data_IF_644872008353
#
_entry.id   IF_644872008353
#
_cell.length_a   1.000
_cell.length_b   1.000
_cell.length_c   1.000
_cell.angle_alpha   90.00
_cell.angle_beta   90.00
_cell.angle_gamma   90.00
#
_symmetry.space_group_name_H-M   'P 1'
#
loop_
_entity.id
_entity.type
_entity.pdbx_description
1 polymer ?
#
# COMPACT_ATOMS: atom_id res chain seq x y z
N UNK A 1 19.22 13.83 -3.26
CA UNK A 1 18.44 14.90 -2.32
C UNK A 1 16.94 14.47 -3.36
N UNK A 2 16.32 14.37 -2.35
CA UNK A 2 14.96 14.34 -3.25
C UNK A 2 14.24 15.58 -4.15
N UNK A 3 14.04 15.48 -5.20
CA UNK A 3 13.73 16.97 -6.19
C UNK A 3 12.85 16.91 -5.72
N UNK A 4 12.00 17.69 -4.76
CA UNK A 4 10.77 17.46 -4.24
C UNK A 4 9.72 19.11 -5.35
N UNK A 5 10.60 19.87 -6.02
CA UNK A 5 10.24 21.24 -6.70
C UNK A 5 9.99 20.11 -8.41
N UNK A 6 10.13 19.29 -8.58
CA UNK A 6 9.39 18.94 -10.17
C UNK A 6 8.09 18.48 -10.32
N UNK A 7 7.49 19.29 -10.63
CA UNK A 7 5.96 19.32 -10.86
C UNK A 7 5.58 18.01 -11.25
N UNK A 8 6.29 17.62 -12.24
CA UNK A 8 6.22 16.15 -13.12
C UNK A 8 5.80 15.02 -12.26
N UNK A 9 5.97 14.83 -11.07
CA UNK A 9 6.23 13.51 -9.82
C UNK A 9 5.15 14.17 -9.25
N UNK A 10 3.66 13.73 -9.88
CA UNK A 10 2.65 13.11 -9.14
C UNK A 10 2.29 11.88 -8.52
N UNK A 11 2.21 11.13 -7.55
CA UNK A 11 2.23 9.82 -7.37
C UNK A 11 0.85 9.68 -7.87
N UNK A 12 0.70 8.46 -8.23
CA UNK A 12 -0.60 8.00 -8.50
C UNK A 12 -1.97 7.93 -7.35
N UNK A 13 -3.10 8.11 -7.43
CA UNK A 13 -4.17 8.12 -6.80
C UNK A 13 -5.24 6.91 -6.95
N UNK A 14 -5.53 6.60 -6.02
CA UNK A 14 -6.52 5.42 -5.75
C UNK A 14 -7.95 6.64 -5.38
N UNK A 15 -8.67 6.05 -6.21
CA UNK A 15 -10.36 6.46 -6.11
C UNK A 15 -11.34 5.50 -5.43
N UNK A 16 -11.72 5.66 -4.20
CA UNK A 16 -12.44 4.24 -3.67
C UNK A 16 -13.97 5.36 -3.67
N UNK A 17 -15.11 4.74 -4.65
CA UNK A 17 -16.17 5.20 -4.62
C UNK A 17 -17.50 4.05 -4.02
N UNK A 18 -17.81 4.95 -2.98
CA UNK A 18 -18.67 3.89 -1.96
C UNK A 18 -19.82 4.39 -1.39
N UNK A 19 -21.32 4.31 -1.88
CA UNK A 19 -22.42 5.14 -1.39
C UNK A 19 -22.45 6.07 -1.36
N UNK A 20 -22.51 6.75 -3.02
CA UNK A 20 -22.11 8.27 -3.58
C UNK A 20 -20.97 8.93 -2.56
N UNK A 21 -20.00 8.41 -1.90
CA UNK A 21 -19.15 9.34 -1.71
C UNK A 21 -17.89 8.79 -2.27
N UNK A 22 -16.70 9.49 -2.51
CA UNK A 22 -15.59 9.61 -3.46
C UNK A 22 -14.54 9.69 -2.00
N UNK A 23 -13.72 8.97 -2.02
CA UNK A 23 -12.28 8.45 -1.25
C UNK A 23 -11.27 8.54 -1.97
N UNK A 24 -10.38 9.70 -2.11
CA UNK A 24 -8.98 9.47 -2.83
C UNK A 24 -7.46 9.27 -1.55
N UNK A 25 -7.04 8.57 -2.34
CA UNK A 25 -5.95 8.01 -1.40
C UNK A 25 -4.32 7.96 -2.49
N UNK A 26 -3.50 8.85 -1.97
CA UNK A 26 -2.18 9.01 -2.76
C UNK A 26 -1.50 7.48 -2.49
N UNK A 27 -0.38 6.79 -3.62
CA UNK A 27 0.17 5.81 -3.16
C UNK A 27 0.97 5.72 -1.98
N UNK A 28 1.74 6.60 -0.94
CA UNK A 28 2.51 6.93 0.02
C UNK A 28 1.33 6.36 1.01
N UNK A 29 0.30 7.54 0.95
CA UNK A 29 -0.54 7.21 2.52
C UNK A 29 -1.59 6.02 2.12
N UNK A 30 -1.43 5.33 1.13
CA UNK A 30 -1.95 4.20 0.92
C UNK A 30 -1.36 2.73 1.34
N UNK A 31 -0.14 3.41 1.23
CA UNK A 31 0.88 2.25 1.49
C UNK A 31 1.31 2.31 2.91
N UNK A 32 1.52 3.60 3.47
CA UNK A 32 1.81 3.84 4.81
C UNK A 32 0.86 2.85 6.22
N UNK A 33 -1.00 3.62 5.33
CA UNK A 33 -1.62 2.77 6.23
C UNK A 33 -1.75 1.29 6.13
N UNK A 34 -1.40 0.64 4.98
CA UNK A 34 -1.47 -1.11 4.59
C UNK A 34 -0.48 -1.67 5.70
N UNK A 35 0.96 -1.05 6.14
CA UNK A 35 1.47 -1.37 7.07
C UNK A 35 0.68 -1.72 8.49
N UNK A 36 -0.22 -0.51 8.98
CA UNK A 36 -1.03 -0.72 10.00
C UNK A 36 -1.81 -2.27 10.02
N UNK A 37 -2.18 -3.22 9.12
CA UNK A 37 -2.78 -4.29 8.62
C UNK A 37 -1.84 -5.33 8.22
N UNK A 38 -0.33 -5.23 8.42
CA UNK A 38 0.58 -6.31 7.74
C UNK A 38 0.37 -7.47 8.85
N UNK A 39 -0.01 -7.67 10.05
CA UNK A 39 0.11 -8.42 10.71
C UNK A 39 -1.29 -9.04 11.48
N UNK A 40 -2.09 -8.41 11.18
CA UNK A 40 -3.44 -8.61 10.80
C UNK A 40 -4.66 -9.24 10.21
N UNK A 41 -4.61 -10.60 10.66
CA UNK A 41 -5.43 -11.25 9.82
C UNK A 41 -6.88 -11.62 10.33
N UNK A 42 -7.25 -11.27 11.92
CA UNK A 42 -8.39 -10.89 12.29
C UNK A 42 -9.67 -10.50 11.38
N UNK A 43 -10.55 -10.56 11.07
CA UNK A 43 -11.27 -10.15 10.07
C UNK A 43 -12.13 -8.95 10.93
N UNK A 44 -12.09 -8.76 12.02
CA UNK A 44 -13.11 -7.87 12.80
C UNK A 44 -12.25 -7.01 12.85
N UNK A 45 -10.90 -7.53 13.52
CA UNK A 45 -9.81 -6.04 13.67
C UNK A 45 -9.67 -5.36 12.28
N UNK A 46 -9.42 -5.91 11.34
CA UNK A 46 -9.31 -5.49 10.11
C UNK A 46 -10.15 -4.19 9.22
N UNK A 47 -11.83 -4.61 10.13
CA UNK A 47 -12.54 -3.83 9.80
C UNK A 47 -12.60 -2.87 10.62
N UNK A 48 -12.15 -2.91 11.90
CA UNK A 48 -11.84 -2.13 12.84
C UNK A 48 -10.77 -0.96 12.57
N UNK A 49 -9.70 -1.78 11.72
CA UNK A 49 -8.56 -0.80 11.54
C UNK A 49 -8.54 0.16 10.12
N UNK A 50 -9.31 -0.83 8.85
CA UNK A 50 -10.47 -0.18 7.55
C UNK A 50 -10.90 0.89 8.14
N UNK A 51 -11.44 0.92 8.81
CA UNK A 51 -12.70 2.07 8.77
C UNK A 51 -11.77 3.35 9.40
N UNK A 52 -10.56 3.22 10.29
CA UNK A 52 -10.33 4.27 11.02
C UNK A 52 -9.26 4.64 10.32
N UNK A 53 -8.23 4.25 9.88
CA UNK A 53 -7.14 4.74 9.27
C UNK A 53 -7.88 5.18 7.92
N UNK A 54 -8.83 4.47 7.02
CA UNK A 54 -9.22 5.25 5.67
C UNK A 54 -10.29 6.10 5.65
N UNK A 55 -10.97 7.00 7.02
CA UNK A 55 -11.90 7.60 7.45
C UNK A 55 -12.96 6.92 6.79
N UNK A 56 -13.21 5.66 6.89
CA UNK A 56 -14.89 4.85 6.24
C UNK A 56 -15.71 5.00 7.52
N UNK A 57 -16.05 5.47 8.78
CA UNK A 57 -16.48 5.06 9.75
C UNK A 57 -17.95 5.36 9.49
N UNK A 58 -18.42 6.10 8.27
CA UNK A 58 -19.89 6.93 7.75
C UNK A 58 -20.22 5.14 7.05
N UNK A 59 -19.27 4.60 6.37
CA UNK A 59 -20.08 3.62 5.63
C UNK A 59 -20.03 2.28 6.00
N UNK A 60 -20.57 2.34 7.38
CA UNK A 60 -20.83 1.16 7.95
C UNK A 60 -20.44 -0.14 7.43
N UNK A 61 -19.41 -0.45 7.27
CA UNK A 61 -18.90 -1.78 6.45
C UNK A 61 -19.03 -3.06 7.22
N UNK A 62 -19.45 -4.09 7.11
CA UNK A 62 -18.95 -5.34 7.44
C UNK A 62 -17.55 -5.97 7.16
N UNK A 63 -17.17 -6.60 8.20
CA UNK A 63 -15.95 -7.53 8.29
C UNK A 63 -15.75 -7.95 6.65
N UNK A 64 -16.27 -8.47 5.62
CA UNK A 64 -16.20 -8.90 4.34
C UNK A 64 -16.00 -7.87 3.86
N UNK A 65 -16.67 -6.93 3.81
CA UNK A 65 -16.50 -5.52 2.70
C UNK A 65 -15.02 -4.65 2.64
N UNK A 66 -15.03 -4.91 4.26
CA UNK A 66 -13.82 -4.46 4.61
C UNK A 66 -12.25 -4.84 3.87
N UNK A 67 -12.54 -6.17 4.45
CA UNK A 67 -11.47 -7.18 3.53
C UNK A 67 -11.44 -7.14 2.10
N UNK A 68 -11.96 -6.85 1.68
CA UNK A 68 -12.49 -6.67 -0.28
C UNK A 68 -11.82 -5.31 -0.70
N UNK A 69 -11.94 -4.15 0.20
CA UNK A 69 -11.62 -2.76 0.26
C UNK A 69 -9.77 -3.28 0.29
N UNK A 70 -9.72 -3.63 1.14
CA UNK A 70 -8.21 -4.09 1.73
C UNK A 70 -7.55 -4.72 0.61
N UNK A 71 -7.75 -5.70 0.20
CA UNK A 71 -7.58 -6.62 -1.26
C UNK A 71 -7.06 -5.64 -2.30
N UNK A 72 -8.44 -4.55 -2.74
CA UNK A 72 -8.22 -3.75 -4.00
C UNK A 72 -6.95 -2.69 -3.73
N UNK A 73 -7.20 -2.03 -2.50
CA UNK A 73 -5.71 -1.02 -2.21
C UNK A 73 -4.74 -1.67 -2.20
N UNK A 74 -4.33 -2.96 -1.35
CA UNK A 74 -2.99 -3.79 -1.78
C UNK A 74 -2.69 -3.99 -3.14
N UNK A 75 -3.69 -4.68 -3.93
CA UNK A 75 -2.89 -4.33 -5.30
C UNK A 75 -2.76 -3.07 -6.12
N UNK A 76 -3.57 -2.23 -6.10
CA UNK A 76 -3.42 -1.18 -6.29
C UNK A 76 -2.25 -0.60 -6.18
N UNK A 77 -1.53 -0.86 -4.46
CA UNK A 77 -0.03 -0.33 -3.88
C UNK A 77 0.95 -1.12 -4.83
N UNK A 78 0.11 -2.43 -5.24
CA UNK A 78 1.67 -3.50 -5.80
C UNK A 78 1.98 -2.83 -6.70
N UNK A 79 0.74 -2.69 -7.65
CA UNK A 79 0.90 -2.53 -9.65
C UNK A 79 1.35 -1.42 -9.58
N UNK A 80 0.91 0.04 -8.72
CA UNK A 80 1.30 1.54 -8.96
C UNK A 80 2.60 1.87 -8.25
N UNK A 81 3.11 0.77 -7.49
CA UNK A 81 4.34 1.32 -6.70
C UNK A 81 5.78 1.11 -7.48
N UNK A 82 6.20 -0.04 -7.80
CA UNK A 82 7.16 0.03 -8.77
C UNK A 82 7.94 1.27 -9.40
N UNK A 83 6.78 1.64 -10.57
CA UNK A 83 7.46 2.34 -11.42
C UNK A 83 7.72 3.94 -11.20
N UNK A 84 6.89 4.26 -10.49
CA UNK A 84 6.72 5.53 -9.76
C UNK A 84 7.90 6.14 -8.81
N UNK A 85 7.75 4.77 -7.58
CA UNK A 85 9.13 4.68 -6.48
C UNK A 85 10.39 4.55 -7.44
N UNK A 86 10.50 3.68 -8.35
CA UNK A 86 11.86 3.79 -9.28
C UNK A 86 12.08 5.22 -10.14
N UNK A 87 11.19 5.91 -10.55
CA UNK A 87 11.09 7.50 -11.02
C UNK A 87 11.52 8.25 -9.94
N UNK A 88 10.97 8.13 -8.51
CA UNK A 88 11.64 9.14 -7.68
C UNK A 88 12.91 8.65 -6.86
N UNK A 89 13.70 7.57 -6.88
CA UNK A 89 14.24 6.99 -6.09
C UNK A 89 15.46 6.73 -7.10
N UNK A 90 15.55 5.86 -8.26
CA UNK A 90 15.85 5.56 -8.89
C UNK A 90 16.60 4.17 -9.11
N UNK A 91 15.54 3.35 -7.98
CA UNK A 91 15.64 2.45 -7.96
C UNK A 91 14.12 1.15 -7.67
N UNK A 92 14.02 0.38 -7.95
CA UNK A 92 13.36 -0.40 -7.45
C UNK A 92 12.99 -0.81 -6.06
N UNK A 93 12.12 -0.42 -5.17
CA UNK A 93 12.19 -0.72 -3.65
C UNK A 93 11.74 -2.23 -3.50
N UNK A 94 10.89 -2.59 -4.11
CA UNK A 94 10.50 -4.06 -4.31
C UNK A 94 11.09 -5.37 -5.20
N UNK A 95 12.52 -5.16 -4.90
CA UNK A 95 13.32 -5.69 -5.93
C UNK A 95 12.60 -7.39 -4.50
N UNK A 96 12.16 -8.43 -5.41
CA UNK A 96 12.25 -10.02 -4.89
C UNK A 96 13.42 -10.18 -4.22
N UNK A 97 13.85 -10.24 -2.93
CA UNK A 97 14.74 -10.97 -1.93
C UNK A 97 15.17 -12.01 -2.53
N UNK A 98 15.78 -12.24 -3.62
CA UNK A 98 16.61 -13.09 -3.98
C UNK A 98 17.73 -12.92 -2.85
N UNK A 99 16.99 -14.12 -2.08
CA UNK A 99 18.18 -14.60 -0.71
C UNK A 99 19.07 -15.12 -1.46
N UNK A 100 19.99 -14.84 -2.16
CA UNK A 100 21.54 -15.71 -2.29
C UNK A 100 22.26 -15.31 -0.71
N UNK A 101 21.96 -15.88 -0.25
CA UNK A 101 22.59 -16.30 1.14
C UNK A 101 23.55 -16.11 0.80
N UNK A 102 24.62 -15.66 1.10
CA UNK A 102 26.23 -15.78 1.11
C UNK A 102 26.95 -17.25 1.30
N UNK A 103 26.49 -17.85 -0.15
CA UNK A 103 27.41 -19.61 -0.47
C UNK A 103 28.35 -19.22 0.88
N UNK A 104 28.39 -19.76 1.94
CA UNK A 104 29.71 -19.78 2.73
C UNK A 104 30.99 -20.55 2.06
N UNK A 105 32.31 -19.84 2.13
CA UNK A 105 33.06 -20.65 1.41
C UNK A 105 33.37 -21.52 1.70
N UNK A 106 33.75 -22.87 1.30
CA UNK A 106 34.37 -23.99 1.65
C UNK A 106 35.79 -23.53 1.73
N UNK A 107 36.39 -23.49 2.80
CA UNK A 107 38.00 -23.96 2.94
C UNK A 107 37.92 -24.94 3.06
N UNK A 108 38.86 -25.47 2.40
CA UNK A 108 39.84 -26.73 2.04
C UNK A 108 40.09 -27.19 3.17
#
# INVERSE_FOLDING_TARGET
>A
MLDLDNPEVTLPSYVFKAKGKEYTYDLLTLGYRLRSLEKIEDPEKILAVVVKEFGLEELKLSAFEACLILDDFRKFAEEEADEPLKKVFGRSLFSPTTTDSPQAKSES
#
